data_IF_330145633215
#
_entry.id   IF_330145633215
#
_cell.length_a   1.000
_cell.length_b   1.000
_cell.length_c   1.000
_cell.angle_alpha   90.00
_cell.angle_beta   90.00
_cell.angle_gamma   90.00
#
_symmetry.space_group_name_H-M   'P 1'
#
loop_
_entity.id
_entity.type
_entity.pdbx_description
1 polymer ?
#
# COMPACT_ATOMS: atom_id res chain seq x y z
N UNK A 1 45.89 -31.78 -20.27
CA UNK A 1 44.80 -32.18 -19.72
C UNK A 1 44.76 -30.96 -17.70
N UNK A 2 45.64 -30.09 -17.75
CA UNK A 2 45.11 -29.09 -16.47
C UNK A 2 45.00 -27.39 -16.91
N UNK A 3 44.17 -27.10 -16.52
CA UNK A 3 43.62 -25.51 -16.87
C UNK A 3 42.50 -25.42 -17.33
N UNK A 4 41.37 -26.26 -16.37
CA UNK A 4 39.54 -25.78 -16.96
C UNK A 4 39.29 -26.19 -15.33
N UNK A 5 39.75 -24.82 -14.30
CA UNK A 5 38.94 -25.10 -12.55
C UNK A 5 39.07 -23.98 -12.21
N UNK A 6 39.20 -22.93 -13.15
CA UNK A 6 39.50 -21.60 -12.06
C UNK A 6 38.33 -20.60 -12.55
N UNK A 7 37.29 -21.04 -13.62
CA UNK A 7 35.87 -20.38 -14.02
C UNK A 7 34.36 -20.75 -12.65
N UNK A 8 34.98 -21.68 -11.80
CA UNK A 8 33.83 -22.16 -11.18
C UNK A 8 33.74 -21.46 -9.64
N UNK A 9 34.75 -20.75 -9.38
CA UNK A 9 35.52 -20.90 -8.30
C UNK A 9 34.68 -19.13 -7.67
N UNK A 10 34.71 -18.33 -9.00
CA UNK A 10 33.58 -16.95 -8.61
C UNK A 10 32.03 -16.86 -8.47
N UNK A 11 31.63 -17.91 -8.40
CA UNK A 11 30.09 -18.15 -7.93
C UNK A 11 30.10 -18.28 -6.18
N UNK A 12 31.19 -17.99 -5.38
CA UNK A 12 31.40 -17.84 -4.02
C UNK A 12 30.47 -16.68 -3.84
N UNK A 13 29.48 -16.81 -3.22
CA UNK A 13 28.49 -16.20 -2.62
C UNK A 13 28.63 -14.71 -2.17
N UNK A 14 27.94 -14.00 -3.10
CA UNK A 14 26.85 -12.90 -2.69
C UNK A 14 26.16 -13.44 -2.72
N UNK A 15 26.15 -14.34 -1.03
CA UNK A 15 24.20 -14.57 -1.22
C UNK A 15 23.73 -13.48 -0.78
N UNK A 16 23.44 -12.93 -2.17
CA UNK A 16 22.00 -11.51 -1.90
C UNK A 16 20.38 -12.70 -1.63
N UNK A 17 20.22 -12.45 -0.24
CA UNK A 17 18.93 -12.50 -0.05
C UNK A 17 18.01 -11.96 -0.70
N UNK A 18 17.38 -12.40 -1.27
CA UNK A 18 16.19 -11.49 -2.19
C UNK A 18 14.93 -11.90 -1.37
N UNK A 19 14.09 -10.63 -0.81
CA UNK A 19 12.84 -10.95 -0.29
C UNK A 19 11.89 -10.19 -0.75
N UNK A 20 10.72 -10.63 -1.61
CA UNK A 20 9.74 -9.93 -2.47
C UNK A 20 7.92 -10.36 -1.38
N UNK A 21 7.44 -8.54 -1.09
CA UNK A 21 6.69 -8.55 -0.90
C UNK A 21 5.38 -8.18 -1.41
N UNK A 22 4.11 -8.92 -2.11
CA UNK A 22 3.68 -8.68 -3.13
C UNK A 22 2.01 -8.19 -2.14
N UNK A 23 1.74 -7.08 -2.44
CA UNK A 23 0.50 -6.87 -1.74
C UNK A 23 -0.70 -6.67 -2.69
N UNK A 24 -1.77 -7.24 -2.18
CA UNK A 24 -3.21 -7.36 -2.63
C UNK A 24 -3.54 -5.89 -2.68
N UNK A 25 -3.32 -5.15 -3.81
CA UNK A 25 -3.63 -3.97 -3.97
C UNK A 25 -5.17 -3.38 -4.07
N UNK A 26 -5.33 -4.71 -4.84
CA UNK A 26 -7.43 -4.65 -5.15
C UNK A 26 -8.54 -5.08 -4.18
N UNK A 27 -7.96 -5.34 -2.78
CA UNK A 27 -8.55 -5.92 -1.88
C UNK A 27 -9.88 -5.30 -1.81
N UNK A 28 -11.10 -5.86 -2.06
CA UNK A 28 -12.29 -5.23 -2.38
C UNK A 28 -12.74 -5.14 -0.57
N UNK A 29 -12.53 -5.99 0.30
CA UNK A 29 -12.52 -5.71 2.27
C UNK A 29 -11.71 -5.28 2.79
N UNK A 30 -11.88 -4.34 3.63
CA UNK A 30 -11.18 -3.73 5.31
C UNK A 30 -12.15 -3.34 6.45
N UNK A 31 -11.14 -3.94 7.19
CA UNK A 31 -11.61 -3.89 8.67
C UNK A 31 -11.23 -2.66 9.24
N UNK A 32 -12.13 -1.92 9.87
CA UNK A 32 -12.26 -0.98 10.69
C UNK A 32 -12.62 -1.37 12.59
N UNK A 33 -11.94 -0.64 13.28
CA UNK A 33 -12.69 -0.24 14.43
C UNK A 33 -13.36 0.84 14.71
N UNK A 34 -14.51 0.64 15.52
CA UNK A 34 -15.73 1.77 15.63
C UNK A 34 -15.94 1.05 17.30
N UNK A 35 -16.74 1.24 18.07
CA UNK A 35 -17.35 1.24 19.01
C UNK A 35 -19.21 1.66 18.65
N UNK A 36 -19.37 2.29 17.99
CA UNK A 36 -20.37 2.83 17.33
C UNK A 36 -20.69 2.56 15.58
N UNK A 37 -21.49 2.70 15.35
CA UNK A 37 -21.90 2.66 13.65
C UNK A 37 -21.28 3.49 12.69
N UNK A 38 -20.11 2.25 11.78
CA UNK A 38 -19.24 3.55 10.70
C UNK A 38 -20.27 4.02 9.65
N UNK A 39 -20.20 5.28 9.75
CA UNK A 39 -21.05 5.87 8.80
C UNK A 39 -20.03 6.74 7.56
N UNK A 40 -19.85 6.16 6.40
CA UNK A 40 -18.96 6.55 5.12
C UNK A 40 -19.55 7.56 4.27
N UNK A 41 -18.48 8.24 3.83
CA UNK A 41 -18.96 9.36 3.30
C UNK A 41 -17.66 9.11 1.99
N UNK A 42 -18.11 9.65 0.89
CA UNK A 42 -16.98 9.49 -0.32
C UNK A 42 -16.04 10.93 -0.28
N UNK A 43 -14.83 10.90 0.11
CA UNK A 43 -14.15 11.81 0.39
C UNK A 43 -14.20 12.50 -0.94
N UNK A 44 -12.84 11.65 -1.79
CA UNK A 44 -12.38 11.51 -3.19
C UNK A 44 -12.12 10.17 -4.25
N UNK A 45 -12.15 10.67 -5.02
CA UNK A 45 -11.70 9.50 -6.27
C UNK A 45 -11.00 10.21 -7.38
N UNK A 46 -9.90 8.96 -7.30
CA UNK A 46 -8.62 9.58 -7.95
C UNK A 46 -7.83 8.84 -8.65
N UNK A 47 -6.62 9.09 -9.42
CA UNK A 47 -5.57 8.64 -9.61
C UNK A 47 -4.54 8.26 -8.80
N UNK A 48 -3.67 7.20 -8.45
CA UNK A 48 -2.78 7.07 -7.65
C UNK A 48 -1.54 6.25 -7.80
N UNK A 49 -0.42 6.42 -7.31
CA UNK A 49 0.60 5.47 -7.72
C UNK A 49 0.33 4.67 -6.43
N UNK A 50 0.22 3.35 -6.44
CA UNK A 50 0.40 2.45 -5.25
C UNK A 50 1.41 1.36 -5.49
N UNK A 51 1.91 0.73 -4.47
CA UNK A 51 2.95 0.49 -3.86
C UNK A 51 2.44 -1.47 -4.15
N UNK A 52 2.90 -2.30 -5.38
CA UNK A 52 2.09 -3.22 -5.77
C UNK A 52 3.25 -4.64 -5.13
N UNK A 53 4.62 -4.22 -4.94
CA UNK A 53 5.32 -5.41 -4.28
C UNK A 53 6.72 -4.27 -3.53
N UNK A 54 7.09 -4.57 -3.17
CA UNK A 54 8.22 -4.37 -2.17
C UNK A 54 9.65 -5.29 -2.46
N UNK A 55 10.40 -5.71 -3.07
CA UNK A 55 11.78 -6.16 -3.18
C UNK A 55 13.35 -5.83 -1.84
N UNK A 56 13.76 -6.60 -1.11
CA UNK A 56 14.58 -5.90 -0.27
C UNK A 56 16.06 -7.72 -0.70
N UNK A 57 17.09 -7.03 -1.01
CA UNK A 57 18.13 -7.15 -1.89
C UNK A 57 19.01 -6.99 -0.48
N UNK A 58 19.26 -8.22 0.66
CA UNK A 58 20.56 -7.74 1.19
C UNK A 58 21.46 -8.41 1.31
N UNK A 59 22.54 -7.65 1.03
CA UNK A 59 24.05 -8.30 0.66
C UNK A 59 24.93 -7.89 1.81
N UNK A 60 25.64 -8.82 1.83
CA UNK A 60 26.82 -9.39 2.98
C UNK A 60 27.53 -7.75 2.92
N UNK A 61 27.32 -7.35 3.94
CA UNK A 61 28.19 -6.07 4.23
C UNK A 61 29.99 -6.27 3.73
N UNK A 62 30.54 -5.90 2.89
CA UNK A 62 32.18 -6.27 2.97
C UNK A 62 33.03 -5.59 4.42
N UNK A 63 33.39 -6.63 5.15
CA UNK A 63 33.84 -6.51 6.50
C UNK A 63 35.53 -5.89 5.86
N UNK A 64 36.07 -6.32 4.50
CA UNK A 64 37.55 -6.53 4.82
C UNK A 64 38.65 -5.14 4.51
N UNK A 65 37.76 -4.03 4.52
CA UNK A 65 38.62 -3.14 3.63
C UNK A 65 39.01 -1.97 5.28
N UNK A 66 39.42 -1.01 5.21
CA UNK A 66 39.91 0.00 6.02
C UNK A 66 38.89 0.51 6.89
N UNK A 67 38.64 0.39 8.00
CA UNK A 67 37.07 1.00 8.50
C UNK A 67 36.12 1.96 8.02
N UNK A 68 37.15 2.94 7.58
CA UNK A 68 37.09 4.00 6.83
C UNK A 68 35.77 3.84 5.51
N UNK A 69 36.38 2.58 5.09
CA UNK A 69 35.61 2.53 3.35
C UNK A 69 34.67 0.80 4.00
N UNK A 70 34.70 0.71 4.82
CA UNK A 70 33.61 -0.48 5.15
C UNK A 70 32.01 0.18 5.12
N UNK A 71 31.26 -0.19 4.48
CA UNK A 71 29.86 -0.11 4.44
C UNK A 71 29.39 -0.24 5.85
N UNK A 72 28.35 0.32 6.24
CA UNK A 72 28.25 0.50 7.69
C UNK A 72 26.88 -0.54 7.99
N UNK A 73 26.75 -1.51 8.44
CA UNK A 73 25.45 -2.50 9.02
C UNK A 73 24.07 -1.92 8.92
N UNK A 74 23.64 -2.26 7.94
CA UNK A 74 22.13 -1.77 7.11
C UNK A 74 22.23 -1.01 5.88
N UNK A 75 23.15 -0.42 5.56
CA UNK A 75 23.46 -0.12 3.97
C UNK A 75 23.86 -1.09 3.43
N UNK A 76 23.85 -2.11 3.10
CA UNK A 76 23.90 -3.63 2.30
C UNK A 76 22.57 -3.89 1.63
N UNK A 77 21.45 -3.30 1.91
CA UNK A 77 20.42 -3.94 1.81
C UNK A 77 19.65 -2.96 0.62
N UNK A 78 19.31 -3.36 -0.73
CA UNK A 78 18.72 -2.69 -1.70
C UNK A 78 17.39 -2.61 -1.83
N UNK A 79 16.18 -1.70 -1.61
CA UNK A 79 14.99 -1.46 -1.86
C UNK A 79 15.08 -1.29 -3.07
N UNK A 80 13.89 -2.56 -3.86
CA UNK A 80 12.94 -2.10 -4.58
C UNK A 80 11.66 -1.82 -4.76
N UNK A 81 10.84 -1.07 -5.05
CA UNK A 81 9.13 -0.53 -5.12
C UNK A 81 9.07 -1.08 -6.67
N UNK A 82 7.82 -1.45 -6.77
CA UNK A 82 7.40 -1.47 -7.66
C UNK A 82 6.07 -0.66 -7.83
N UNK A 83 5.51 -0.15 -8.57
CA UNK A 83 3.94 0.51 -8.08
C UNK A 83 3.20 0.60 -9.51
N UNK A 84 2.14 0.69 -9.55
CA UNK A 84 1.14 0.41 -10.45
C UNK A 84 0.01 1.78 -10.22
N UNK A 85 -0.28 2.52 -11.35
CA UNK A 85 -1.57 3.43 -11.32
C UNK A 85 -2.96 2.53 -11.24
N UNK A 86 -3.88 2.68 -10.17
CA UNK A 86 -4.90 2.41 -10.12
C UNK A 86 -5.65 3.73 -9.97
N UNK A 87 -7.23 3.64 -10.05
CA UNK A 87 -8.05 4.39 -9.44
C UNK A 87 -8.55 4.34 -8.13
N UNK A 88 -8.05 5.13 -6.93
CA UNK A 88 -8.79 4.82 -5.80
C UNK A 88 -9.74 5.59 -4.91
N UNK A 89 -10.75 5.05 -4.95
CA UNK A 89 -11.73 6.08 -4.02
C UNK A 89 -11.24 6.07 -2.50
N UNK A 90 -11.53 7.48 -2.51
CA UNK A 90 -10.96 7.32 -0.90
C UNK A 90 -12.77 6.94 0.47
N UNK A 91 -13.12 6.51 1.32
CA UNK A 91 -13.93 7.16 1.93
C UNK A 91 -13.39 7.59 3.26
N UNK A 92 -14.65 8.53 3.89
CA UNK A 92 -14.19 9.17 5.26
C UNK A 92 -15.38 8.82 6.12
N UNK A 93 -14.89 8.13 7.16
CA UNK A 93 -15.33 8.21 8.43
C UNK A 93 -14.88 8.43 9.93
N UNK A 94 -15.96 8.51 11.25
CA UNK A 94 -15.66 8.98 12.75
C UNK A 94 -15.48 7.90 13.20
N UNK A 95 -14.70 7.16 13.59
CA UNK A 95 -14.78 6.16 14.50
C UNK A 95 -14.94 6.43 16.27
N UNK A 96 -15.82 5.72 17.05
CA UNK A 96 -16.00 5.93 18.14
C UNK A 96 -15.15 5.32 19.08
N UNK A 97 -14.52 5.01 20.24
CA UNK A 97 -14.42 4.35 21.23
C UNK A 97 -12.78 4.02 20.69
N UNK A 98 -11.84 4.33 19.64
CA UNK A 98 -11.03 3.27 19.47
C UNK A 98 -9.31 4.43 20.07
N UNK A 99 -8.84 3.62 20.23
CA UNK A 99 -8.03 4.78 21.11
C UNK A 99 -7.15 4.96 19.36
N UNK A 100 -6.14 6.08 19.87
CA UNK A 100 -5.01 6.85 18.70
C UNK A 100 -3.55 6.53 19.69
N UNK A 101 -2.67 6.53 18.76
CA UNK A 101 -1.27 5.95 18.77
C UNK A 101 -0.70 6.40 20.35
N UNK A 102 -1.63 7.25 21.48
CA UNK A 102 -0.86 8.06 22.04
C UNK A 102 -1.92 7.65 23.28
N UNK A 103 -2.80 6.34 22.94
CA UNK A 103 -3.94 5.66 24.25
C UNK A 103 -5.38 6.45 24.34
N UNK A 104 -5.43 8.25 23.64
CA UNK A 104 -6.36 8.91 23.70
C UNK A 104 -8.21 7.97 22.84
N UNK A 105 -8.81 8.37 23.61
CA UNK A 105 -9.83 7.35 22.96
C UNK A 105 -10.58 8.66 21.67
N UNK A 106 -10.66 8.21 20.77
CA UNK A 106 -10.93 8.91 19.63
C UNK A 106 -12.31 8.40 19.53
N UNK A 107 -13.41 9.62 20.49
CA UNK A 107 -14.42 9.61 20.04
C UNK A 107 -15.14 10.69 19.27
N UNK A 108 -14.59 10.38 17.77
CA UNK A 108 -15.63 10.67 16.53
C UNK A 108 -14.85 12.04 16.29
N UNK A 109 -13.99 12.39 17.11
CA UNK A 109 -12.66 13.77 16.63
C UNK A 109 -12.26 14.07 15.68
N UNK A 110 -11.47 12.48 15.22
CA UNK A 110 -10.91 12.37 14.10
C UNK A 110 -11.63 11.70 13.30
N UNK A 111 -11.26 12.34 11.86
CA UNK A 111 -12.06 11.96 10.16
C UNK A 111 -10.80 10.16 10.40
N UNK A 112 -11.19 9.48 10.00
CA UNK A 112 -10.77 8.47 9.41
C UNK A 112 -10.65 8.03 8.04
N UNK A 113 -10.01 7.18 6.81
CA UNK A 113 -10.01 7.32 5.64
C UNK A 113 -9.91 5.82 5.39
N UNK A 114 -10.40 5.09 4.72
CA UNK A 114 -10.54 3.49 4.39
C UNK A 114 -10.32 3.97 2.59
N UNK A 115 -9.45 3.08 2.25
CA UNK A 115 -9.48 3.10 0.35
C UNK A 115 -9.66 1.82 -0.26
N UNK A 116 -10.17 2.11 -1.27
CA UNK A 116 -10.27 0.80 -2.08
C UNK A 116 -9.75 1.20 -3.87
N UNK A 117 -9.05 0.77 -4.09
CA UNK A 117 -8.25 0.38 -5.64
C UNK A 117 -8.82 -0.08 -6.82
N UNK A 118 -8.89 0.08 -7.84
CA UNK A 118 -9.39 -0.51 -9.11
C UNK A 118 -8.69 -0.33 -10.25
N UNK A 119 -8.64 -1.02 -10.88
CA UNK A 119 -7.66 -0.68 -12.23
C UNK A 119 -8.15 -0.43 -12.72
N UNK A 120 -7.62 0.56 -13.16
CA UNK A 120 -7.59 1.41 -14.83
C UNK A 120 -8.57 0.49 -16.04
N UNK A 121 -8.07 -0.52 -16.27
CA UNK A 121 -8.28 -1.26 -17.49
C UNK A 121 -10.17 -1.16 -17.13
N UNK A 122 -10.59 -1.47 -15.85
CA UNK A 122 -12.15 -1.81 -15.53
C UNK A 122 -12.85 -0.47 -15.86
N UNK A 123 -12.29 0.90 -15.62
CA UNK A 123 -13.14 2.21 -16.18
C UNK A 123 -12.99 2.61 -17.24
N UNK A 124 -14.14 3.45 -17.57
CA UNK A 124 -14.04 4.16 -19.35
C UNK A 124 -13.39 5.06 -19.51
N UNK A 125 -12.99 5.25 -20.35
CA UNK A 125 -12.16 6.70 -20.88
C UNK A 125 -13.03 7.76 -20.20
N UNK A 126 -14.66 8.05 -20.59
CA UNK A 126 -14.77 8.76 -19.44
C UNK A 126 -14.72 9.18 -18.03
N UNK A 127 -14.54 8.45 -17.49
CA UNK A 127 -14.57 8.19 -16.32
C UNK A 127 -12.94 8.52 -15.72
N UNK A 128 -12.28 8.01 -16.65
CA UNK A 128 -10.64 8.37 -16.86
C UNK A 128 -10.58 9.78 -16.81
N UNK A 129 -10.93 10.44 -17.70
CA UNK A 129 -11.04 11.54 -17.89
C UNK A 129 -11.09 12.60 -16.62
N UNK A 130 -12.57 12.40 -16.50
CA UNK A 130 -13.20 13.13 -14.79
C UNK A 130 -12.48 12.57 -13.67
N UNK A 131 -11.61 11.60 -13.67
CA UNK A 131 -10.43 11.40 -12.89
C UNK A 131 -9.55 12.46 -12.88
N UNK A 132 -8.93 12.56 -13.56
CA UNK A 132 -7.57 13.49 -14.33
C UNK A 132 -7.83 14.90 -14.36
N UNK A 133 -9.23 15.23 -14.84
CA UNK A 133 -9.26 16.94 -14.85
C UNK A 133 -10.72 17.67 -14.39
N UNK A 134 -11.84 16.19 -14.04
CA UNK A 134 -12.46 16.70 -12.59
C UNK A 134 -12.41 17.42 -11.81
N UNK A 135 -13.01 18.37 -10.96
CA UNK A 135 -12.91 19.07 -9.90
C UNK A 135 -13.48 17.44 -9.02
N UNK A 136 -13.07 18.01 -7.59
CA UNK A 136 -13.46 17.14 -6.26
C UNK A 136 -14.92 16.73 -6.35
N UNK A 137 -15.63 17.16 -6.78
CA UNK A 137 -17.37 17.21 -6.67
C UNK A 137 -17.64 16.55 -7.49
N UNK A 138 -17.24 16.83 -8.76
CA UNK A 138 -17.28 15.72 -9.56
C UNK A 138 -16.84 14.18 -9.33
N UNK A 139 -15.52 13.96 -9.22
CA UNK A 139 -15.12 12.69 -8.77
C UNK A 139 -15.97 11.88 -7.59
N UNK A 140 -16.44 12.96 -6.72
CA UNK A 140 -16.84 12.34 -5.71
C UNK A 140 -18.70 11.65 -6.29
N UNK A 141 -18.95 12.82 -7.31
CA UNK A 141 -20.36 12.22 -7.68
C UNK A 141 -19.85 10.60 -8.52
N UNK A 142 -19.32 11.11 -9.37
CA UNK A 142 -18.58 9.59 -10.24
C UNK A 142 -18.61 8.11 -9.34
N UNK A 143 -17.50 8.64 -8.07
CA UNK A 143 -17.85 7.38 -6.93
C UNK A 143 -18.80 6.72 -6.39
N UNK A 144 -19.88 7.92 -6.24
CA UNK A 144 -20.86 7.16 -5.65
C UNK A 144 -22.15 6.58 -6.50
N UNK A 145 -21.63 6.80 -7.93
CA UNK A 145 -22.36 6.58 -9.00
C UNK A 145 -21.99 4.98 -9.55
N UNK A 146 -20.95 5.19 -9.33
CA UNK A 146 -20.04 3.62 -9.88
C UNK A 146 -20.13 2.41 -8.61
N UNK A 147 -19.75 3.19 -7.24
CA UNK A 147 -19.73 2.08 -6.17
C UNK A 147 -20.74 1.91 -5.24
N UNK A 148 -21.16 0.89 -4.74
CA UNK A 148 -22.09 0.45 -3.57
C UNK A 148 -21.11 -0.08 -2.42
N UNK A 149 -21.13 0.70 -1.18
CA UNK A 149 -20.26 0.25 0.02
C UNK A 149 -21.13 -0.46 0.55
N UNK A 150 -20.88 -1.53 1.59
CA UNK A 150 -21.47 -2.40 2.48
C UNK A 150 -20.92 -2.54 3.26
N UNK A 151 -21.33 -2.04 4.55
CA UNK A 151 -20.60 -2.18 6.00
C UNK A 151 -20.86 -3.03 6.77
N UNK A 152 -20.87 -4.07 6.96
CA UNK A 152 -21.00 -5.15 8.41
C UNK A 152 -20.17 -4.58 9.41
N UNK A 153 -21.17 -5.20 10.55
CA UNK A 153 -20.32 -5.20 12.30
C UNK A 153 -20.60 -6.85 12.78
N UNK A 154 -19.27 -6.71 13.16
CA UNK A 154 -19.03 -7.34 14.55
C UNK A 154 -18.28 -7.06 15.50
N UNK A 155 -18.98 -6.91 16.34
CA UNK A 155 -18.76 -5.98 17.78
C UNK A 155 -17.98 -4.50 17.27
N UNK A 156 -17.01 -4.31 18.12
CA UNK A 156 -16.10 -3.14 17.63
C UNK A 156 -16.01 -3.50 15.96
N UNK A 157 -15.98 -4.25 15.63
CA UNK A 157 -15.20 -4.29 13.74
C UNK A 157 -16.02 -4.44 13.15
N UNK A 158 -15.73 -3.45 11.96
CA UNK A 158 -16.64 -3.41 10.87
C UNK A 158 -16.00 -3.60 9.67
N UNK A 159 -16.34 -4.57 8.92
CA UNK A 159 -15.76 -4.60 7.72
C UNK A 159 -16.57 -3.82 6.75
N UNK A 160 -15.36 -2.82 5.83
CA UNK A 160 -16.31 -2.49 4.72
C UNK A 160 -15.98 -2.93 3.10
N UNK A 161 -16.97 -3.24 2.63
CA UNK A 161 -16.85 -4.26 1.30
C UNK A 161 -17.32 -2.84 0.16
N UNK A 162 -16.04 -2.81 -1.15
CA UNK A 162 -16.77 -2.41 -2.23
C UNK A 162 -17.90 -3.68 -2.65
#
# INVERSE_FOLDING_TARGET
MKNLLIAAALMLGLSAQAKTINYDVFASKKTVESSSKVRLNVFDFRITEVVASKTVVTSRCHSNGPIRDRAQTGLCSDVTLSKIQVAQVVLSFKPFGTTDRYGEVNNGKRTEFVKFNISLDDMSASDIETLRNGKRKARKQLASEIFNFNVERSGRMHTISL
#
